data_IF_639030184066
#
_entry.id   IF_639030184066
#
_cell.length_a   1.000
_cell.length_b   1.000
_cell.length_c   1.000
_cell.angle_alpha   90.00
_cell.angle_beta   90.00
_cell.angle_gamma   90.00
#
_symmetry.space_group_name_H-M   'P 1'
#
loop_
_entity.id
_entity.type
_entity.pdbx_description
1 polymer ?
#
# COMPACT_ATOMS: atom_id res chain seq x y z
N UNK A 1 15.98 -23.37 28.15
CA UNK A 1 17.48 -22.53 27.76
C UNK A 1 16.84 -22.39 26.34
N UNK A 2 16.59 -21.49 25.86
CA UNK A 2 17.19 -21.02 24.53
C UNK A 2 16.65 -19.41 24.04
N UNK A 3 17.59 -18.66 24.26
CA UNK A 3 17.57 -17.24 24.65
C UNK A 3 17.83 -16.82 23.01
N UNK A 4 16.83 -15.99 22.74
CA UNK A 4 16.83 -15.33 21.67
C UNK A 4 17.30 -13.68 21.45
N UNK A 5 18.60 -13.14 21.13
CA UNK A 5 18.98 -12.37 20.82
C UNK A 5 17.95 -11.40 20.03
N UNK A 6 17.82 -9.96 20.94
CA UNK A 6 17.17 -8.81 20.36
C UNK A 6 18.79 -7.79 19.58
N UNK A 7 18.63 -7.61 18.41
CA UNK A 7 19.39 -6.38 17.81
C UNK A 7 19.16 -5.53 18.16
N UNK A 8 19.33 -4.44 19.08
CA UNK A 8 18.77 -3.35 18.96
C UNK A 8 20.05 -1.99 18.26
N UNK A 9 19.57 -1.79 16.65
CA UNK A 9 20.22 -0.53 16.23
C UNK A 9 20.35 0.91 17.01
N UNK A 10 21.26 0.86 17.33
CA UNK A 10 21.80 2.09 17.98
C UNK A 10 22.38 3.05 16.96
N UNK A 11 21.76 4.41 16.32
CA UNK A 11 22.29 5.72 15.94
C UNK A 11 22.99 6.08 16.56
N UNK A 12 24.60 6.60 16.09
CA UNK A 12 25.72 7.41 16.74
C UNK A 12 25.18 8.76 16.79
N UNK A 13 24.31 9.53 17.51
CA UNK A 13 24.77 10.95 17.75
C UNK A 13 26.44 11.63 17.84
N UNK A 14 26.47 12.87 17.28
CA UNK A 14 27.87 13.70 16.96
C UNK A 14 27.44 14.90 17.29
N UNK A 15 27.91 15.43 18.51
CA UNK A 15 28.16 16.98 18.67
C UNK A 15 29.52 16.87 19.74
N UNK A 16 30.14 17.51 19.24
CA UNK A 16 32.00 18.55 19.84
C UNK A 16 32.63 18.33 19.11
N UNK A 17 33.43 19.58 19.16
CA UNK A 17 33.23 20.99 19.81
C UNK A 17 33.87 22.44 18.75
N UNK A 18 32.94 23.50 19.12
CA UNK A 18 33.59 24.88 18.31
C UNK A 18 34.54 25.15 18.58
N UNK A 19 35.30 25.76 17.91
CA UNK A 19 36.69 26.54 17.46
C UNK A 19 36.38 27.24 16.19
N UNK A 20 37.06 28.90 16.66
CA UNK A 20 37.13 30.29 16.13
C UNK A 20 37.51 30.31 14.84
N UNK A 21 37.16 31.37 14.25
CA UNK A 21 37.70 32.79 13.60
C UNK A 21 38.60 32.59 12.86
N UNK A 22 38.30 32.47 11.46
CA UNK A 22 39.14 34.18 10.87
C UNK A 22 38.44 34.31 9.26
N UNK A 23 38.34 35.54 9.13
CA UNK A 23 38.11 36.26 7.75
C UNK A 23 38.39 35.95 5.99
N UNK A 24 37.48 36.16 5.69
CA UNK A 24 38.03 36.01 3.70
C UNK A 24 36.75 36.50 3.57
N UNK A 25 36.77 37.79 2.99
CA UNK A 25 35.92 38.75 1.86
C UNK A 25 36.32 37.99 0.50
N UNK A 26 35.93 37.42 0.42
CA UNK A 26 36.00 37.00 -1.57
C UNK A 26 34.76 37.18 -2.13
N UNK A 27 34.15 37.89 -2.69
CA UNK A 27 33.27 37.69 -3.79
C UNK A 27 33.63 36.55 -5.13
N UNK A 28 33.04 35.40 -5.08
CA UNK A 28 32.88 34.27 -6.17
C UNK A 28 31.13 34.78 -6.17
N UNK A 29 30.95 34.76 -7.37
CA UNK A 29 29.50 34.77 -7.67
C UNK A 29 29.71 33.31 -8.53
N UNK A 30 29.11 32.24 -7.15
CA UNK A 30 28.96 30.86 -8.00
C UNK A 30 27.11 31.08 -8.15
N UNK A 31 27.15 30.89 -9.77
CA UNK A 31 25.90 30.55 -10.50
C UNK A 31 25.58 28.86 -9.87
N UNK A 32 24.90 29.32 -8.57
CA UNK A 32 24.33 27.81 -7.88
C UNK A 32 22.96 27.64 -8.72
N UNK A 33 22.65 27.00 -9.54
CA UNK A 33 21.40 26.28 -10.50
C UNK A 33 20.86 25.70 -8.97
N UNK A 34 19.67 25.91 -7.96
CA UNK A 34 19.26 25.26 -7.22
C UNK A 34 18.21 24.28 -8.00
N UNK A 35 18.51 22.87 -8.14
CA UNK A 35 17.83 21.97 -8.82
C UNK A 35 16.85 21.82 -7.52
N UNK A 36 15.93 22.72 -8.16
CA UNK A 36 14.60 22.60 -7.28
C UNK A 36 14.00 21.74 -8.41
N UNK A 37 13.59 20.54 -7.62
CA UNK A 37 12.31 19.37 -7.90
C UNK A 37 11.51 20.06 -8.26
N UNK A 38 10.94 20.92 -8.96
CA UNK A 38 9.51 21.15 -9.01
C UNK A 38 8.71 19.70 -9.20
N UNK A 39 8.66 19.94 -8.00
CA UNK A 39 7.07 19.08 -7.82
C UNK A 39 5.92 19.85 -8.76
N UNK A 40 5.76 19.16 -9.56
CA UNK A 40 4.49 19.52 -10.64
C UNK A 40 3.28 20.46 -9.24
N UNK A 41 3.05 21.83 -9.44
CA UNK A 41 1.59 22.21 -8.95
C UNK A 41 0.72 21.53 -8.99
N UNK A 42 0.22 20.57 -8.45
CA UNK A 42 -1.49 20.07 -8.26
C UNK A 42 -2.32 21.36 -7.60
N UNK A 43 -2.93 21.74 -8.99
CA UNK A 43 -3.81 22.58 -9.42
C UNK A 43 -5.36 21.94 -8.52
N UNK A 44 -5.64 22.36 -7.43
CA UNK A 44 -6.85 21.96 -7.02
C UNK A 44 -7.95 22.06 -8.03
N UNK A 45 -8.09 21.54 -9.06
CA UNK A 45 -9.47 22.11 -9.97
C UNK A 45 -10.70 21.86 -9.23
N UNK A 46 -11.23 22.32 -8.50
CA UNK A 46 -12.46 22.88 -7.87
C UNK A 46 -13.84 22.53 -8.74
N UNK A 47 -14.09 20.99 -8.95
CA UNK A 47 -15.51 20.58 -9.29
C UNK A 47 -15.90 19.12 -8.78
N UNK A 48 -16.72 18.70 -8.00
CA UNK A 48 -16.45 18.05 -6.80
C UNK A 48 -15.19 17.38 -5.92
N UNK A 49 -16.20 17.93 -4.72
CA UNK A 49 -15.04 17.37 -3.04
C UNK A 49 -14.95 15.71 -2.73
N UNK A 50 -15.06 15.05 -3.97
CA UNK A 50 -15.26 13.62 -4.10
C UNK A 50 -13.88 13.00 -3.76
N UNK A 51 -13.34 12.62 -2.49
CA UNK A 51 -12.19 11.90 -2.66
C UNK A 51 -12.11 10.72 -3.19
N UNK A 52 -11.23 10.89 -4.53
CA UNK A 52 -11.05 9.60 -5.23
C UNK A 52 -10.11 8.91 -4.69
N UNK A 53 -9.98 7.57 -4.73
CA UNK A 53 -8.95 6.19 -4.52
C UNK A 53 -8.02 6.34 -5.28
N UNK A 54 -6.61 6.75 -5.10
CA UNK A 54 -5.61 6.57 -6.05
C UNK A 54 -6.05 5.17 -7.15
N UNK A 55 -5.65 5.36 -8.69
CA UNK A 55 -5.93 3.98 -9.64
C UNK A 55 -4.14 4.47 -10.28
N UNK A 56 -4.17 3.03 -10.74
CA UNK A 56 -2.84 2.73 -11.60
C UNK A 56 -2.99 3.75 -13.01
N UNK A 57 -1.83 4.24 -13.81
CA UNK A 57 -1.89 4.71 -14.90
C UNK A 57 -2.08 3.82 -15.84
N UNK A 58 -3.32 2.74 -15.86
CA UNK A 58 -3.46 2.09 -16.89
C UNK A 58 -4.97 1.67 -17.23
N UNK A 59 -5.12 1.64 -18.70
CA UNK A 59 -6.77 1.40 -18.63
C UNK A 59 -7.14 0.60 -18.36
N UNK A 60 -8.30 0.83 -18.07
CA UNK A 60 -9.94 0.26 -16.82
C UNK A 60 -9.83 -1.08 -17.82
N UNK A 61 -9.41 -1.50 -18.88
CA UNK A 61 -9.49 -3.12 -19.69
C UNK A 61 -8.17 -4.03 -19.10
N UNK A 62 -7.40 -3.31 -18.65
CA UNK A 62 -6.17 -4.14 -18.04
C UNK A 62 -6.18 -3.55 -16.33
N UNK A 63 -6.22 -2.58 -16.08
CA UNK A 63 -6.00 -2.14 -14.62
C UNK A 63 -7.45 -3.06 -13.57
N UNK A 64 -8.34 -3.11 -14.50
CA UNK A 64 -9.32 -4.38 -13.62
C UNK A 64 -9.41 -5.63 -13.97
N UNK A 65 -8.41 -5.97 -14.49
CA UNK A 65 -8.06 -7.46 -14.59
C UNK A 65 -6.84 -7.95 -14.24
N UNK A 66 -6.28 -7.58 -13.13
CA UNK A 66 -5.29 -8.36 -12.67
C UNK A 66 -5.11 -8.74 -11.30
N UNK A 67 -6.59 -9.38 -11.22
CA UNK A 67 -7.09 -10.00 -10.15
C UNK A 67 -6.99 -9.34 -8.58
N UNK A 68 -6.25 -10.21 -7.67
CA UNK A 68 -5.71 -9.69 -6.69
C UNK A 68 -4.72 -8.51 -6.41
N UNK A 69 -4.34 -8.26 -7.35
CA UNK A 69 -3.12 -6.86 -7.81
C UNK A 69 -3.55 -5.92 -8.31
N UNK A 70 -5.08 -5.84 -8.78
CA UNK A 70 -5.70 -4.53 -9.51
C UNK A 70 -5.76 -4.06 -8.10
N UNK A 71 -5.45 -2.45 -8.13
CA UNK A 71 -5.98 -1.15 -7.60
C UNK A 71 -7.64 -1.10 -7.51
N UNK A 72 -7.89 -0.79 -6.25
CA UNK A 72 -9.04 -0.92 -5.62
C UNK A 72 -9.73 0.24 -6.74
N UNK A 73 -10.94 -0.73 -7.28
CA UNK A 73 -11.78 0.41 -7.62
C UNK A 73 -13.66 -0.28 -7.84
N UNK A 74 -14.40 0.99 -8.14
CA UNK A 74 -15.57 0.66 -7.79
C UNK A 74 -16.52 -0.22 -8.62
N UNK A 75 -16.94 -1.38 -7.98
CA UNK A 75 -17.94 -2.26 -9.05
C UNK A 75 -19.47 -1.58 -9.31
N UNK A 76 -19.50 -0.97 -10.67
CA UNK A 76 -20.90 -1.34 -10.55
C UNK A 76 -22.14 -2.13 -9.99
N UNK A 77 -22.95 -0.88 -9.71
CA UNK A 77 -24.29 -1.65 -8.64
C UNK A 77 -25.64 -1.14 -9.44
N UNK A 78 -26.55 -1.72 -10.20
CA UNK A 78 -27.85 -1.09 -10.12
C UNK A 78 -28.32 -0.45 -8.70
N UNK A 79 -27.82 -1.28 -7.42
CA UNK A 79 -28.41 -0.52 -6.10
C UNK A 79 -27.29 0.67 -5.79
N UNK A 80 -28.44 2.06 -5.87
CA UNK A 80 -27.42 3.15 -5.13
C UNK A 80 -26.73 2.69 -3.73
N UNK A 81 -25.66 3.52 -3.91
CA UNK A 81 -24.82 3.39 -2.61
C UNK A 81 -25.02 4.39 -1.32
N UNK A 82 -26.20 5.31 -1.44
CA UNK A 82 -26.45 6.59 -1.37
C UNK A 82 -27.79 5.94 -0.13
N UNK A 83 -27.74 6.49 1.37
CA UNK A 83 -28.22 5.94 2.29
C UNK A 83 -30.01 6.56 1.62
N UNK A 84 -30.76 6.19 2.24
CA UNK A 84 -32.38 5.86 1.52
C UNK A 84 -32.81 7.48 2.49
N UNK A 85 -33.56 8.08 1.86
CA UNK A 85 -34.25 9.26 2.27
C UNK A 85 -35.22 8.97 3.56
N UNK A 86 -34.84 9.36 4.74
CA UNK A 86 -35.43 9.26 5.90
C UNK A 86 -34.96 7.93 6.77
N UNK A 87 -34.00 7.47 6.56
CA UNK A 87 -33.03 6.27 7.12
C UNK A 87 -31.55 7.38 7.68
N UNK A 88 -31.03 7.05 8.98
CA UNK A 88 -29.77 7.15 9.25
C UNK A 88 -29.30 5.96 9.80
N UNK A 89 -27.95 6.14 9.32
CA UNK A 89 -26.99 5.21 9.84
C UNK A 89 -26.70 5.36 11.25
N UNK A 90 -26.76 3.82 11.99
CA UNK A 90 -26.36 4.03 13.35
C UNK A 90 -25.20 3.54 13.46
N UNK A 91 -24.42 2.58 12.71
CA UNK A 91 -23.46 1.57 13.11
C UNK A 91 -22.40 1.29 11.74
N UNK A 92 -21.27 1.20 11.69
CA UNK A 92 -20.82 0.88 10.07
C UNK A 92 -19.72 -0.37 10.64
N UNK A 93 -19.49 -1.44 10.11
CA UNK A 93 -18.44 -2.46 9.78
C UNK A 93 -17.63 -2.53 8.53
N UNK A 94 -16.36 -1.86 8.35
CA UNK A 94 -15.02 -1.87 7.52
C UNK A 94 -14.25 -3.21 7.78
N UNK A 95 -14.39 -4.43 6.72
CA UNK A 95 -13.45 -5.26 6.27
C UNK A 95 -12.80 -4.81 5.11
N UNK A 96 -11.16 -4.41 5.10
CA UNK A 96 -10.31 -3.54 4.32
C UNK A 96 -9.27 -4.55 4.60
N UNK A 97 -8.55 -5.20 3.14
CA UNK A 97 -7.55 -5.38 2.70
C UNK A 97 -6.39 -4.42 2.66
N UNK A 98 -4.97 -5.05 3.65
CA UNK A 98 -4.09 -4.22 3.09
C UNK A 98 -3.74 -3.30 1.71
N UNK A 99 -3.04 -2.14 1.53
CA UNK A 99 -2.42 -1.34 0.36
C UNK A 99 -2.29 -2.37 -0.28
N UNK A 100 -1.50 -1.85 -1.87
CA UNK A 100 -0.76 -2.12 -2.79
C UNK A 100 0.58 -2.11 -2.09
N UNK A 101 1.36 -3.22 -2.82
CA UNK A 101 2.39 -3.87 -2.33
C UNK A 101 3.36 -3.96 -3.26
N UNK A 102 5.18 -4.01 -2.54
CA UNK A 102 5.53 -4.80 -3.61
C UNK A 102 5.51 -6.51 -3.39
N UNK A 103 6.25 -7.38 -4.24
CA UNK A 103 6.12 -8.70 -4.30
C UNK A 103 6.21 -9.28 -3.22
N UNK A 104 6.32 -10.57 -2.53
CA UNK A 104 7.16 -10.82 -1.32
C UNK A 104 7.93 -12.38 -2.33
N UNK A 105 9.00 -11.88 -0.77
CA UNK A 105 10.84 -12.16 -1.45
C UNK A 105 10.86 -13.34 -2.06
N UNK A 106 10.01 -14.55 -2.23
CA UNK A 106 10.04 -15.42 -3.63
C UNK A 106 9.99 -15.02 -5.04
N UNK A 107 8.37 -14.40 -5.31
CA UNK A 107 8.05 -13.94 -6.18
C UNK A 107 9.12 -12.55 -6.58
N UNK A 108 9.36 -12.01 -5.46
CA UNK A 108 10.91 -11.26 -6.18
C UNK A 108 11.73 -11.40 -6.90
N UNK A 109 12.61 -12.35 -6.41
CA UNK A 109 13.37 -12.83 -6.49
C UNK A 109 13.40 -13.79 -8.49
N UNK A 110 12.16 -14.47 -8.10
CA UNK A 110 11.42 -14.75 -9.26
C UNK A 110 11.74 -13.57 -10.49
N UNK A 111 10.86 -12.58 -10.24
CA UNK A 111 11.37 -11.79 -11.22
C UNK A 111 12.49 -10.60 -11.36
N UNK A 112 13.39 -10.85 -10.66
CA UNK A 112 14.73 -10.69 -10.64
C UNK A 112 15.73 -11.36 -11.60
N UNK A 113 15.41 -12.77 -11.50
CA UNK A 113 16.15 -13.46 -12.26
C UNK A 113 15.19 -13.68 -14.04
N UNK A 114 14.53 -13.06 -13.76
CA UNK A 114 13.04 -13.40 -15.22
C UNK A 114 14.17 -11.78 -15.82
N UNK A 115 14.51 -10.98 -15.59
CA UNK A 115 14.85 -9.46 -15.90
C UNK A 115 16.20 -10.00 -15.92
N UNK A 116 17.05 -10.21 -15.51
CA UNK A 116 18.35 -10.76 -15.63
C UNK A 116 18.32 -11.85 -17.09
N UNK A 117 17.80 -12.87 -17.21
CA UNK A 117 17.52 -13.29 -18.29
C UNK A 117 17.43 -12.68 -19.73
N UNK A 118 16.52 -11.69 -19.40
CA UNK A 118 16.00 -10.78 -20.45
C UNK A 118 16.76 -10.12 -21.06
N UNK A 119 17.72 -9.42 -20.01
CA UNK A 119 18.73 -8.58 -20.10
C UNK A 119 20.17 -8.91 -20.98
N UNK A 120 20.22 -9.86 -21.03
CA UNK A 120 21.27 -11.08 -21.82
C UNK A 120 20.97 -10.71 -23.65
N UNK A 121 19.49 -10.65 -23.75
CA UNK A 121 18.96 -10.72 -25.20
C UNK A 121 19.58 -9.65 -25.58
N UNK A 122 20.82 -9.64 -26.88
CA UNK A 122 21.09 -8.72 -27.78
C UNK A 122 20.14 -8.49 -28.91
N UNK A 123 20.27 -7.48 -29.48
CA UNK A 123 19.46 -7.08 -30.54
C UNK A 123 17.43 -7.64 -30.57
N UNK A 124 17.17 -7.01 -29.22
CA UNK A 124 15.78 -7.34 -29.32
C UNK A 124 15.25 -6.55 -29.54
N UNK A 125 13.81 -7.25 -31.03
CA UNK A 125 13.54 -6.89 -32.17
C UNK A 125 11.92 -6.28 -31.40
N UNK A 126 11.15 -6.83 -30.95
CA UNK A 126 10.09 -6.61 -30.06
C UNK A 126 10.23 -5.22 -29.28
N UNK A 127 9.35 -4.12 -29.80
CA UNK A 127 9.90 -2.45 -29.30
C UNK A 127 9.29 -2.76 -28.31
N UNK A 128 7.96 -3.27 -27.72
CA UNK A 128 7.71 -3.40 -26.85
C UNK A 128 8.64 -4.08 -25.29
N UNK A 129 9.90 -4.42 -25.73
CA UNK A 129 10.52 -4.82 -24.57
C UNK A 129 11.92 -4.03 -25.08
N UNK A 130 12.02 -2.63 -25.03
CA UNK A 130 13.54 -2.35 -25.27
C UNK A 130 13.66 -1.53 -23.88
N UNK A 131 12.77 -1.32 -23.62
CA UNK A 131 13.00 -0.70 -21.89
C UNK A 131 13.46 -1.77 -20.86
N UNK A 132 13.96 -3.32 -21.01
CA UNK A 132 14.35 -4.13 -20.38
C UNK A 132 16.05 -3.74 -20.27
N UNK A 133 16.67 -3.18 -21.09
CA UNK A 133 18.12 -3.20 -20.45
C UNK A 133 18.74 -1.97 -19.78
N UNK A 134 17.57 -1.11 -19.60
CA UNK A 134 17.86 0.03 -18.57
C UNK A 134 16.92 -0.16 -17.40
N UNK A 135 16.14 -0.51 -17.32
CA UNK A 135 15.14 -0.97 -16.29
C UNK A 135 15.71 -1.41 -14.97
N UNK A 136 15.44 -0.25 -14.22
CA UNK A 136 15.94 -0.96 -13.10
C UNK A 136 14.39 -1.20 -11.71
N UNK A 137 14.73 -2.74 -11.70
CA UNK A 137 13.73 -3.27 -10.74
C UNK A 137 14.24 -2.90 -9.30
N UNK A 138 13.53 -2.15 -8.84
CA UNK A 138 13.78 -1.65 -6.96
C UNK A 138 12.64 -2.28 -6.17
N UNK A 139 12.93 -2.77 -5.55
CA UNK A 139 12.02 -3.37 -4.80
C UNK A 139 12.18 -3.60 -3.32
N UNK A 140 11.09 -3.48 -1.83
CA UNK A 140 11.65 -3.96 -1.05
C UNK A 140 10.40 -5.57 -0.31
N UNK A 141 10.74 -6.17 -0.29
CA UNK A 141 10.02 -7.60 -0.16
C UNK A 141 9.12 -7.50 0.79
N UNK A 142 7.42 -7.79 0.69
CA UNK A 142 6.35 -7.46 0.89
C UNK A 142 5.94 -6.05 1.67
N UNK A 143 6.62 -5.11 1.24
CA UNK A 143 6.25 -3.82 1.74
C UNK A 143 5.15 -3.62 1.26
N UNK A 144 4.44 -2.22 1.74
CA UNK A 144 4.03 -1.28 0.75
C UNK A 144 4.25 -0.30 0.44
N UNK A 145 4.13 0.09 -1.12
CA UNK A 145 4.36 0.84 -1.87
C UNK A 145 3.77 2.10 -1.44
N UNK A 146 4.49 3.20 -2.16
CA UNK A 146 3.50 4.92 -1.33
C UNK A 146 1.68 4.89 -2.18
N UNK A 147 1.76 4.61 -3.07
CA UNK A 147 0.70 4.25 -3.69
C UNK A 147 -0.17 3.65 -3.09
N UNK A 148 -0.26 2.36 -2.34
CA UNK A 148 -0.73 1.33 -1.30
C UNK A 148 -1.15 1.91 0.37
N UNK A 149 0.15 2.80 0.57
CA UNK A 149 0.12 3.67 1.86
C UNK A 149 -1.41 4.69 1.40
N UNK A 150 -1.16 5.46 0.14
CA UNK A 150 -2.43 6.40 -0.34
C UNK A 150 -3.66 5.93 0.02
N UNK A 151 -3.40 4.86 -0.82
CA UNK A 151 -4.90 4.15 -1.10
C UNK A 151 -5.92 3.63 0.21
N UNK A 152 -4.89 3.36 1.32
CA UNK A 152 -5.69 3.10 3.17
C UNK A 152 -5.85 4.45 3.43
N UNK A 153 -4.56 5.49 3.64
CA UNK A 153 -5.14 6.85 3.92
C UNK A 153 -6.67 7.42 3.36
N UNK A 154 -6.26 7.76 1.93
CA UNK A 154 -7.85 7.87 1.14
C UNK A 154 -9.11 7.35 1.99
N UNK A 155 -8.83 5.79 1.96
CA UNK A 155 -10.05 4.94 2.45
C UNK A 155 -10.28 5.31 4.02
N UNK A 156 -9.66 5.46 4.77
CA UNK A 156 -10.06 6.04 5.93
C UNK A 156 -10.77 7.86 5.80
N UNK A 157 -10.46 8.83 4.65
CA UNK A 157 -10.96 9.96 4.94
C UNK A 157 -12.25 9.86 4.11
N UNK A 158 -12.67 8.72 3.44
CA UNK A 158 -13.78 8.51 2.63
C UNK A 158 -14.84 8.21 3.27
N UNK A 159 -14.41 7.59 4.75
CA UNK A 159 -15.52 6.72 5.74
C UNK A 159 -15.77 7.53 6.67
N UNK A 160 -14.94 8.68 6.88
CA UNK A 160 -14.48 9.64 7.85
C UNK A 160 -15.97 10.41 6.94
N UNK A 161 -15.67 10.93 5.84
CA UNK A 161 -16.74 11.91 5.10
C UNK A 161 -18.05 11.39 4.76
N UNK A 162 -17.84 9.95 4.33
CA UNK A 162 -19.27 9.44 4.26
C UNK A 162 -20.37 9.44 5.52
N UNK A 163 -19.61 8.65 6.40
CA UNK A 163 -20.09 8.65 7.69
C UNK A 163 -19.97 9.27 8.98
N UNK A 164 -19.68 10.71 8.17
CA UNK A 164 -19.71 11.92 9.45
C UNK A 164 -20.70 12.34 10.64
N UNK A 165 -21.83 11.65 10.29
CA UNK A 165 -22.94 11.69 11.49
C UNK A 165 -22.85 10.56 12.72
N UNK A 166 -21.86 9.82 12.58
CA UNK A 166 -21.81 9.17 13.27
C UNK A 166 -20.62 9.37 14.48
N UNK A 167 -19.68 10.64 14.01
CA UNK A 167 -18.75 11.10 14.73
C UNK A 167 -17.06 10.36 14.24
N UNK A 168 -16.40 10.99 15.23
CA UNK A 168 -14.84 10.72 15.12
C UNK A 168 -14.38 9.16 15.49
N UNK A 169 -15.40 8.49 16.62
CA UNK A 169 -14.96 7.41 17.40
C UNK A 169 -15.10 6.24 16.94
N UNK A 170 -13.89 5.45 16.44
CA UNK A 170 -13.51 4.13 15.88
C UNK A 170 -12.91 3.15 16.61
N UNK A 171 -12.85 1.88 16.17
CA UNK A 171 -12.11 0.69 16.78
C UNK A 171 -11.33 -0.23 15.92
N UNK A 172 -9.99 0.14 15.58
CA UNK A 172 -9.58 -0.44 14.50
C UNK A 172 -8.63 -1.69 14.85
N UNK A 173 -9.12 -2.71 13.92
CA UNK A 173 -7.97 -4.29 14.40
C UNK A 173 -7.67 -4.74 13.30
N UNK A 174 -6.36 -5.32 13.13
CA UNK A 174 -5.57 -5.30 12.77
C UNK A 174 -4.69 -7.30 13.02
N UNK A 175 -4.37 -7.92 11.91
CA UNK A 175 -3.51 -8.84 12.08
C UNK A 175 -2.18 -9.23 11.92
N UNK A 176 -1.37 -9.17 12.81
CA UNK A 176 0.33 -8.88 12.97
C UNK A 176 0.92 -9.24 11.71
N UNK A 177 0.68 -8.36 11.06
CA UNK A 177 1.14 -9.27 9.96
C UNK A 177 2.24 -7.16 9.22
N UNK A 178 3.20 -6.71 8.80
CA UNK A 178 3.85 -5.83 9.13
C UNK A 178 2.66 -4.78 7.72
N UNK A 179 2.55 -5.17 6.53
CA UNK A 179 1.48 -4.43 5.56
C UNK A 179 0.69 -4.20 5.96
N UNK A 180 -0.11 -5.33 6.94
CA UNK A 180 -1.90 -4.91 7.12
C UNK A 180 -1.88 -4.40 8.40
N UNK A 181 -0.81 -4.31 9.51
CA UNK A 181 -0.45 -2.92 10.79
C UNK A 181 -0.43 -1.68 10.01
N UNK A 182 0.62 -1.31 9.18
CA UNK A 182 0.67 -0.14 8.36
C UNK A 182 -0.31 0.64 7.54
N UNK A 183 -1.23 -0.40 7.19
CA UNK A 183 -2.48 0.31 6.17
C UNK A 183 -3.46 0.34 7.86
N UNK A 184 -3.41 -0.19 8.56
CA UNK A 184 -4.27 0.01 9.72
C UNK A 184 -4.07 1.51 9.94
N UNK A 185 -2.65 1.62 10.32
CA UNK A 185 -1.86 2.88 10.48
C UNK A 185 -2.30 4.07 9.86
N UNK A 186 -2.50 3.79 8.53
CA UNK A 186 -2.54 4.62 7.30
C UNK A 186 -3.86 5.09 7.38
N UNK A 187 -5.06 4.02 7.68
CA UNK A 187 -6.71 4.35 7.30
C UNK A 187 -7.02 5.00 8.82
N UNK A 188 -6.42 4.96 9.91
CA UNK A 188 -6.81 5.96 11.32
C UNK A 188 -5.90 7.03 10.78
N UNK A 189 -4.85 7.67 10.10
CA UNK A 189 -4.39 8.50 10.22
C UNK A 189 -4.94 9.52 9.26
N UNK A 190 -5.89 8.94 8.09
CA UNK A 190 -6.65 9.25 6.86
C UNK A 190 -7.75 9.83 7.89
N UNK A 191 -8.20 8.98 8.72
CA UNK A 191 -9.76 8.93 9.29
C UNK A 191 -9.65 10.32 10.13
N UNK A 192 -8.40 10.56 11.12
CA UNK A 192 -8.28 11.18 11.89
C UNK A 192 -8.21 12.60 11.48
N UNK A 193 -7.98 13.03 9.84
CA UNK A 193 -7.50 14.00 8.87
C UNK A 193 -5.80 14.31 9.34
N UNK A 194 -5.44 13.54 10.14
CA UNK A 194 -4.07 14.00 9.96
C UNK A 194 -3.34 14.30 9.23
N UNK A 195 -2.48 14.74 8.62
CA UNK A 195 -1.20 15.05 7.80
C UNK A 195 -1.03 13.95 7.29
N UNK A 196 -0.81 13.69 6.03
CA UNK A 196 -0.03 12.30 5.41
C UNK A 196 1.46 11.88 5.15
N UNK A 197 2.06 12.99 4.94
CA UNK A 197 3.47 13.42 5.23
C UNK A 197 4.08 13.60 6.93
N UNK A 198 4.00 12.26 7.33
CA UNK A 198 4.47 12.40 8.57
C UNK A 198 5.20 11.14 8.89
N UNK A 199 6.69 10.85 9.75
CA UNK A 199 7.64 9.58 10.21
C UNK A 199 6.55 8.32 10.35
N UNK A 200 6.82 7.45 10.51
CA UNK A 200 6.16 6.21 10.43
C UNK A 200 6.28 5.97 11.97
N UNK A 201 7.13 6.39 12.96
CA UNK A 201 6.73 5.90 13.97
C UNK A 201 5.41 7.27 14.91
N UNK A 202 4.93 8.54 14.02
CA UNK A 202 3.98 9.12 14.43
C UNK A 202 2.71 8.59 13.62
N UNK A 203 2.79 7.48 13.34
CA UNK A 203 1.31 7.06 12.32
C UNK A 203 0.78 6.40 14.00
N UNK A 204 -0.95 7.32 13.35
CA UNK A 204 -1.66 6.95 14.55
C UNK A 204 -1.96 4.97 14.50
N UNK A 205 -1.82 4.66 15.69
CA UNK A 205 -2.03 2.91 15.83
C UNK A 205 -3.25 2.54 15.96
N UNK A 206 -3.21 0.99 15.19
CA UNK A 206 -4.27 0.48 15.59
C UNK A 206 -5.08 -0.13 17.39
N UNK A 207 -5.78 -0.04 17.19
CA UNK A 207 -6.52 -0.27 18.79
C UNK A 207 -6.35 -1.82 19.19
N UNK A 208 -6.23 -2.53 18.57
CA UNK A 208 -5.90 -3.83 18.70
C UNK A 208 -5.06 -4.68 17.32
N UNK A 209 -4.19 -5.33 18.03
CA UNK A 209 -2.87 -5.77 17.02
C UNK A 209 -3.16 -7.69 17.42
N UNK A 210 -3.56 -8.23 16.24
CA UNK A 210 -3.99 -9.76 17.01
C UNK A 210 -3.15 -10.55 16.35
N UNK A 211 -1.67 -11.09 17.10
CA UNK A 211 -1.60 -12.18 16.25
C UNK A 211 -1.25 -13.19 15.54
N UNK A 212 -0.50 -13.40 14.49
CA UNK A 212 -0.50 -14.70 13.51
C UNK A 212 0.30 -15.82 13.55
N UNK A 213 -0.32 -17.01 13.81
CA UNK A 213 0.27 -18.29 13.67
C UNK A 213 -0.84 -19.47 14.08
N UNK A 214 -0.35 -20.56 14.44
CA UNK A 214 -0.94 -21.79 14.15
C UNK A 214 -1.21 -21.62 15.66
N UNK A 215 -0.51 -20.68 16.51
CA UNK A 215 -0.81 -21.03 18.21
C UNK A 215 -2.19 -19.99 18.46
N UNK A 216 -2.58 -19.05 17.47
CA UNK A 216 -3.29 -17.91 18.13
C UNK A 216 -4.42 -17.90 16.58
N UNK A 217 -5.80 -17.69 17.33
CA UNK A 217 -6.78 -17.80 17.23
C UNK A 217 -7.20 -16.31 16.91
N UNK A 218 -6.87 -16.06 15.81
CA UNK A 218 -7.01 -14.84 14.79
C UNK A 218 -8.35 -14.53 13.40
N UNK A 219 -9.69 -14.39 13.70
CA UNK A 219 -10.41 -14.43 12.81
C UNK A 219 -10.12 -13.68 11.71
N UNK A 220 -9.00 -12.74 11.58
CA UNK A 220 -8.81 -11.52 10.43
C UNK A 220 -7.67 -12.24 9.60
N UNK A 221 -7.29 -13.83 10.15
CA UNK A 221 -6.16 -14.44 9.53
C UNK A 221 -5.79 -15.83 10.34
N UNK A 222 -6.78 -16.91 9.87
CA UNK A 222 -6.94 -17.75 10.51
C UNK A 222 -5.83 -18.52 9.82
N UNK A 223 -4.73 -19.20 10.87
CA UNK A 223 -3.58 -20.27 10.79
C UNK A 223 -3.62 -21.57 11.10
N UNK A 224 -5.37 -21.64 12.31
CA UNK A 224 -5.27 -23.23 13.15
C UNK A 224 -5.97 -23.86 12.78
N UNK A 225 -6.35 -23.93 11.13
CA UNK A 225 -7.05 -24.44 10.56
C UNK A 225 -6.19 -25.48 10.09
N UNK A 226 -5.77 -26.90 10.25
CA UNK A 226 -4.91 -27.75 9.34
C UNK A 226 -5.23 -28.76 8.19
N UNK A 227 -6.48 -28.88 8.20
CA UNK A 227 -7.46 -29.52 7.63
C UNK A 227 -7.21 -28.42 6.07
N UNK A 228 -8.08 -27.21 6.23
CA UNK A 228 -8.10 -26.23 4.88
C UNK A 228 -6.90 -26.32 4.28
N UNK A 229 -5.55 -26.16 5.27
CA UNK A 229 -4.43 -26.16 4.52
C UNK A 229 -3.81 -27.57 3.14
N UNK A 230 -4.36 -28.88 4.09
CA UNK A 230 -4.31 -29.81 3.14
C UNK A 230 -5.65 -29.96 1.97
N UNK A 231 -6.41 -29.26 1.90
CA UNK A 231 -7.15 -28.96 0.70
C UNK A 231 -6.67 -28.00 -0.39
N UNK A 232 -6.20 -28.94 -1.25
CA UNK A 232 -6.08 -29.00 -2.87
C UNK A 232 -7.03 -28.72 -3.33
N UNK A 233 -7.80 -27.59 -3.71
CA UNK A 233 -9.07 -27.47 -4.52
C UNK A 233 -8.50 -28.39 -6.01
N UNK A 234 -9.70 -28.70 -6.61
CA UNK A 234 -9.22 -29.92 -7.87
C UNK A 234 -9.33 -29.01 -8.74
N UNK A 235 -8.91 -29.49 -9.93
CA UNK A 235 -8.56 -28.66 -11.13
C UNK A 235 -9.67 -28.23 -12.28
N UNK A 236 -10.69 -28.97 -11.55
CA UNK A 236 -12.16 -28.82 -12.09
C UNK A 236 -13.04 -27.88 -11.15
N UNK A 237 -12.56 -27.81 -9.77
CA UNK A 237 -12.88 -26.61 -8.83
C UNK A 237 -12.08 -25.16 -9.36
N UNK A 238 -11.32 -25.36 -9.57
CA UNK A 238 -10.18 -24.28 -10.10
C UNK A 238 -10.84 -23.49 -11.45
N UNK A 239 -11.34 -24.77 -12.20
CA UNK A 239 -11.95 -24.10 -13.20
C UNK A 239 -13.10 -23.55 -13.77
N UNK A 240 -13.92 -23.99 -12.42
CA UNK A 240 -15.47 -23.30 -12.14
C UNK A 240 -14.94 -22.31 -11.04
N UNK A 241 -14.69 -22.13 -10.69
CA UNK A 241 -14.16 -20.91 -10.22
C UNK A 241 -13.62 -19.49 -11.34
N UNK A 242 -12.41 -20.29 -11.92
CA UNK A 242 -12.45 -19.34 -12.88
C UNK A 242 -13.80 -18.63 -13.85
N UNK A 243 -14.42 -19.61 -13.97
CA UNK A 243 -15.53 -19.52 -15.00
C UNK A 243 -16.30 -18.83 -14.17
N UNK A 244 -16.95 -19.14 -12.90
CA UNK A 244 -18.10 -17.83 -12.13
C UNK A 244 -17.35 -16.55 -11.70
N UNK A 245 -15.87 -17.14 -12.02
CA UNK A 245 -15.49 -15.30 -11.37
C UNK A 245 -14.86 -14.41 -12.71
N UNK A 246 -15.94 -14.81 -13.98
CA UNK A 246 -15.43 -14.25 -15.58
C UNK A 246 -14.20 -14.16 -15.87
N UNK A 247 -13.33 -15.07 -14.88
CA UNK A 247 -11.88 -15.13 -15.90
C UNK A 247 -11.57 -16.24 -16.76
N UNK A 248 -12.55 -17.34 -17.32
CA UNK A 248 -12.33 -17.65 -18.28
C UNK A 248 -14.24 -18.28 -18.99
N UNK A 249 -13.81 -18.27 -20.21
CA UNK A 249 -14.68 -18.45 -21.05
C UNK A 249 -15.11 -19.64 -20.87
N UNK A 250 -16.81 -19.85 -21.36
CA UNK A 250 -17.29 -21.58 -20.99
C UNK A 250 -16.85 -22.42 -22.49
#
# INVERSE_FOLDING_TARGET
MHEQSWKTWAYPSRYGPFLAAFLGILYFQTQYWPFVSRSLPVQPHAQSNALTLPTYDLRPQIAHKLGPYSARYEVHSNISSVVPLGCNVTMINVLQRHGARYPTGKPGKALEATLAKLRNVQDIKEPSLHFIPTFRYHYIPSQLVPFGRAQSYISGQIIANKYSALGSRNFVRASNKARIVESSQWWKQGFEGRPFDVDAFNLVQPDLVILIGKEFNNTLGVETCPAAKLHKPSANTKKDWLLLAGFAQI
#
